data_IF_134581313242
#
_entry.id   IF_134581313242
#
_cell.length_a   1.000
_cell.length_b   1.000
_cell.length_c   1.000
_cell.angle_alpha   90.00
_cell.angle_beta   90.00
_cell.angle_gamma   90.00
#
_symmetry.space_group_name_H-M   'P 1'
#
loop_
_entity.id
_entity.type
_entity.pdbx_description
1 polymer ?
#
# COMPACT_ATOMS: atom_id res chain seq x y z
N UNK A 1 0.14 41.38 -83.01
CA UNK A 1 0.20 42.56 -81.88
C UNK A 1 0.82 41.71 -80.23
N UNK A 2 1.46 42.52 -79.54
CA UNK A 2 2.86 42.25 -78.46
C UNK A 2 1.88 41.15 -77.72
N UNK A 3 2.82 40.45 -76.75
CA UNK A 3 4.24 39.99 -76.79
C UNK A 3 4.27 38.70 -76.00
N UNK A 4 5.53 38.12 -76.08
CA UNK A 4 6.45 37.09 -75.06
C UNK A 4 5.56 37.22 -73.54
N UNK A 5 6.28 35.18 -72.74
CA UNK A 5 7.27 35.93 -72.05
C UNK A 5 7.38 34.10 -71.81
N UNK A 6 8.81 33.55 -72.06
CA UNK A 6 9.70 32.43 -72.08
C UNK A 6 9.81 31.64 -70.98
N UNK A 7 10.06 30.18 -70.84
CA UNK A 7 10.71 29.50 -70.08
C UNK A 7 10.54 28.66 -69.07
N UNK A 8 11.17 28.03 -68.52
CA UNK A 8 11.92 26.54 -68.98
C UNK A 8 11.87 24.93 -68.33
N UNK A 9 12.05 23.95 -68.81
CA UNK A 9 11.91 22.78 -68.76
C UNK A 9 12.76 22.00 -67.54
N UNK A 10 12.69 20.99 -67.24
CA UNK A 10 13.24 19.97 -65.94
C UNK A 10 13.97 19.08 -66.51
N UNK A 11 14.99 18.78 -66.28
CA UNK A 11 15.80 17.58 -66.55
C UNK A 11 16.23 16.85 -65.21
N UNK A 12 16.54 15.27 -65.26
CA UNK A 12 16.15 14.16 -64.71
C UNK A 12 16.63 12.78 -63.93
N UNK A 13 16.34 12.40 -63.45
CA UNK A 13 16.33 10.65 -62.76
C UNK A 13 17.45 10.30 -62.46
N UNK A 14 17.35 9.82 -60.90
CA UNK A 14 17.75 8.64 -60.73
C UNK A 14 19.57 8.05 -61.07
N UNK A 15 20.37 7.36 -60.03
CA UNK A 15 19.62 6.07 -59.37
C UNK A 15 20.52 5.36 -58.02
N UNK A 16 20.13 4.69 -57.58
CA UNK A 16 20.45 3.33 -56.36
C UNK A 16 21.62 3.38 -55.59
N UNK A 17 21.53 2.85 -54.23
CA UNK A 17 22.11 1.77 -53.98
C UNK A 17 21.82 1.64 -52.22
N UNK A 18 21.83 0.87 -51.95
CA UNK A 18 21.83 -0.02 -50.57
C UNK A 18 22.76 -0.58 -49.63
N UNK A 19 22.52 -1.24 -48.67
CA UNK A 19 22.53 -1.22 -46.88
C UNK A 19 23.93 -1.05 -46.33
N UNK A 20 23.63 -0.23 -44.52
CA UNK A 20 24.77 0.18 -43.77
C UNK A 20 23.68 -0.31 -42.33
N UNK A 21 24.19 -1.71 -42.11
CA UNK A 21 25.12 -1.70 -40.40
C UNK A 21 24.47 -1.05 -38.81
N UNK A 22 24.12 -2.07 -37.69
CA UNK A 22 23.53 -2.00 -37.31
C UNK A 22 24.84 -1.74 -36.23
N UNK A 23 24.44 -1.04 -34.97
CA UNK A 23 25.54 -1.16 -33.84
C UNK A 23 24.65 -0.27 -32.75
N UNK A 24 25.08 -0.40 -31.60
CA UNK A 24 23.93 -0.90 -30.36
C UNK A 24 23.54 0.25 -29.30
N UNK A 25 22.55 0.58 -29.12
CA UNK A 25 21.58 1.29 -28.03
C UNK A 25 22.20 0.70 -26.49
N UNK A 26 22.49 1.13 -25.92
CA UNK A 26 22.94 0.51 -24.54
C UNK A 26 21.78 0.22 -23.64
N UNK A 27 22.93 -0.50 -22.48
CA UNK A 27 22.03 -0.89 -21.40
C UNK A 27 21.96 -0.55 -20.59
N UNK A 28 21.02 -0.13 -19.34
CA UNK A 28 19.57 -0.11 -17.93
C UNK A 28 20.45 1.21 -17.74
N UNK A 29 19.41 1.96 -17.76
CA UNK A 29 18.80 3.45 -17.13
C UNK A 29 17.98 2.75 -15.76
N UNK A 30 18.89 3.38 -15.06
CA UNK A 30 17.94 2.95 -13.65
C UNK A 30 16.47 3.65 -13.58
N UNK A 31 15.64 3.11 -12.73
CA UNK A 31 14.57 3.92 -12.74
C UNK A 31 14.77 5.30 -11.42
N UNK A 32 14.63 6.32 -12.18
CA UNK A 32 14.64 7.79 -11.18
C UNK A 32 13.62 7.53 -10.58
N UNK A 33 13.61 8.10 -9.20
CA UNK A 33 12.08 8.27 -7.91
C UNK A 33 11.26 8.85 -8.54
N UNK A 34 10.28 8.00 -8.42
CA UNK A 34 9.04 9.44 -8.78
C UNK A 34 8.88 10.67 -7.83
N UNK A 35 8.19 11.69 -9.15
CA UNK A 35 8.29 12.91 -8.56
C UNK A 35 6.80 12.78 -7.24
N UNK A 36 7.11 13.60 -5.80
CA UNK A 36 6.61 14.24 -4.77
C UNK A 36 5.08 14.03 -5.65
N UNK A 37 4.06 13.94 -4.74
CA UNK A 37 2.59 14.94 -4.47
C UNK A 37 2.87 16.25 -4.66
N UNK A 38 1.87 16.83 -5.07
CA UNK A 38 2.11 18.23 -5.20
C UNK A 38 1.91 18.88 -4.04
N UNK A 39 3.34 20.00 -3.76
CA UNK A 39 3.86 20.92 -2.13
C UNK A 39 2.75 22.07 -2.51
N UNK A 40 2.26 22.20 -1.09
CA UNK A 40 1.43 23.44 -1.03
C UNK A 40 3.10 24.59 -1.49
N UNK A 41 2.62 25.64 -2.14
CA UNK A 41 3.05 26.69 -2.26
C UNK A 41 4.66 26.83 -1.05
N UNK A 42 5.41 27.53 -1.06
CA UNK A 42 6.28 27.98 -0.21
C UNK A 42 7.68 27.05 0.02
N UNK A 43 8.25 26.65 -0.35
CA UNK A 43 9.38 26.16 -0.41
C UNK A 43 10.57 26.04 -1.58
N UNK A 44 10.10 26.13 -2.80
CA UNK A 44 11.78 25.86 -3.84
C UNK A 44 12.52 27.28 -3.79
N UNK A 45 13.46 26.58 -3.22
CA UNK A 45 15.17 27.30 -3.02
C UNK A 45 15.76 27.70 -1.78
N UNK A 46 14.89 27.37 -0.60
CA UNK A 46 15.49 27.46 0.71
C UNK A 46 16.29 26.30 1.32
N UNK A 47 17.38 26.09 1.97
CA UNK A 47 18.28 25.32 2.31
C UNK A 47 17.87 25.56 4.23
N UNK A 48 18.40 24.73 4.98
CA UNK A 48 18.02 24.54 6.47
C UNK A 48 19.07 25.94 6.66
N UNK A 49 20.78 26.05 6.05
CA UNK A 49 21.48 26.55 6.76
C UNK A 49 21.06 28.13 6.26
N UNK A 50 20.61 28.29 4.99
CA UNK A 50 19.82 29.54 4.83
C UNK A 50 18.91 30.19 5.54
N UNK A 51 17.49 28.99 6.51
CA UNK A 51 17.11 29.57 7.09
C UNK A 51 17.89 29.70 8.94
N UNK A 52 18.85 29.18 9.10
CA UNK A 52 19.07 28.77 10.14
C UNK A 52 19.94 30.86 9.99
N UNK A 53 20.27 31.35 9.14
CA UNK A 53 20.82 32.74 8.87
C UNK A 53 20.17 33.40 8.98
N UNK A 54 19.15 33.48 8.61
CA UNK A 54 17.44 34.01 8.35
C UNK A 54 17.29 34.91 9.89
N UNK A 55 17.15 33.52 11.18
CA UNK A 55 16.94 33.47 12.30
C UNK A 55 18.08 34.25 12.86
N UNK A 56 19.12 34.31 12.13
CA UNK A 56 20.34 35.14 13.20
C UNK A 56 19.78 35.98 13.01
N UNK A 57 19.68 36.90 12.09
CA UNK A 57 19.05 38.24 11.61
C UNK A 57 17.76 39.20 11.96
N UNK A 58 16.65 37.64 12.30
CA UNK A 58 15.32 37.93 12.90
C UNK A 58 14.78 36.83 13.55
N UNK A 59 15.07 36.48 14.59
CA UNK A 59 15.11 35.16 15.68
C UNK A 59 13.24 35.01 16.19
N UNK A 60 12.75 36.22 15.50
CA UNK A 60 11.09 36.33 16.09
C UNK A 60 9.98 35.91 14.58
N UNK A 61 10.36 35.42 13.72
CA UNK A 61 10.22 35.76 12.14
C UNK A 61 8.93 33.90 12.23
N UNK A 62 8.14 33.95 12.43
CA UNK A 62 7.23 33.01 12.94
C UNK A 62 7.54 32.15 11.30
N UNK A 63 7.50 32.73 10.30
CA UNK A 63 7.31 32.34 8.68
C UNK A 63 8.43 31.69 8.97
N UNK A 64 9.59 31.79 9.00
CA UNK A 64 11.12 31.25 8.85
C UNK A 64 11.76 30.33 10.02
N UNK A 65 10.45 30.11 10.97
CA UNK A 65 11.11 28.98 12.14
C UNK A 65 9.69 27.80 11.25
N UNK A 66 8.60 28.07 10.83
CA UNK A 66 7.59 27.44 9.99
C UNK A 66 8.43 26.64 8.99
N UNK A 67 8.96 27.76 7.83
CA UNK A 67 9.70 26.86 6.57
C UNK A 67 11.02 25.87 7.44
N UNK A 68 11.87 26.30 8.69
CA UNK A 68 13.33 25.17 8.96
C UNK A 68 12.34 24.24 9.68
N UNK A 69 10.76 24.14 10.24
CA UNK A 69 10.26 23.11 10.87
C UNK A 69 9.90 22.11 9.54
N UNK A 70 9.58 22.71 8.50
CA UNK A 70 8.90 21.93 7.16
C UNK A 70 10.11 21.11 6.84
N UNK A 71 11.60 21.64 6.16
CA UNK A 71 12.15 20.98 6.14
C UNK A 71 12.89 20.46 6.65
N UNK A 72 13.07 20.24 8.27
CA UNK A 72 13.22 19.71 9.54
C UNK A 72 12.54 18.23 9.41
N UNK A 73 11.25 18.06 8.96
CA UNK A 73 10.05 17.31 8.89
C UNK A 73 10.97 16.17 7.48
N UNK A 74 10.90 16.92 6.56
CA UNK A 74 11.33 16.01 5.01
C UNK A 74 13.07 15.76 5.24
N UNK A 75 13.79 16.44 6.18
CA UNK A 75 15.12 15.76 6.86
C UNK A 75 15.05 14.85 7.85
N UNK A 76 14.12 14.13 8.21
CA UNK A 76 13.80 12.90 9.09
C UNK A 76 14.12 13.62 10.42
N UNK A 77 14.09 14.83 10.93
CA UNK A 77 14.27 15.16 12.22
C UNK A 77 13.08 15.70 12.97
N UNK A 78 12.03 14.81 13.09
CA UNK A 78 11.06 15.74 13.44
C UNK A 78 10.71 16.14 14.65
N UNK A 79 11.31 15.62 16.16
CA UNK A 79 11.31 16.62 17.28
C UNK A 79 11.58 17.95 16.70
N UNK A 80 12.76 18.30 16.19
CA UNK A 80 13.36 19.43 16.20
C UNK A 80 12.67 20.37 15.10
N UNK A 81 11.78 19.40 14.06
CA UNK A 81 10.58 20.34 13.42
C UNK A 81 9.12 20.43 14.79
N UNK A 82 9.06 19.70 15.35
CA UNK A 82 7.79 20.12 15.99
C UNK A 82 8.42 21.44 17.02
N UNK A 83 9.33 21.72 17.43
CA UNK A 83 9.95 22.85 18.27
C UNK A 83 10.10 24.06 17.58
N UNK A 84 10.47 23.78 16.20
CA UNK A 84 10.63 24.74 15.71
C UNK A 84 8.88 25.30 15.20
N UNK A 85 7.95 24.61 15.42
CA UNK A 85 6.74 24.86 14.71
C UNK A 85 6.02 25.19 15.82
N UNK A 86 6.11 24.69 17.45
CA UNK A 86 5.83 25.42 18.42
C UNK A 86 6.29 26.79 18.63
N UNK A 87 7.41 26.99 18.52
CA UNK A 87 8.50 28.48 18.04
C UNK A 87 7.50 29.30 16.98
N UNK A 88 7.27 29.30 15.95
CA UNK A 88 6.48 30.04 15.15
C UNK A 88 4.93 30.31 15.93
N UNK A 89 4.29 29.39 16.77
CA UNK A 89 3.42 29.63 17.30
C UNK A 89 3.66 30.22 18.11
N UNK A 90 4.62 30.73 19.11
CA UNK A 90 5.26 31.28 20.13
C UNK A 90 4.48 32.78 19.79
N UNK A 91 5.47 32.97 18.64
CA UNK A 91 5.59 34.18 17.81
C UNK A 91 3.82 35.10 17.38
N UNK A 92 3.61 34.24 16.42
CA UNK A 92 2.16 34.28 15.74
C UNK A 92 1.43 33.08 16.09
N UNK A 93 0.59 33.07 17.02
CA UNK A 93 -0.80 31.96 17.24
C UNK A 93 -1.50 31.56 16.11
N UNK A 94 -1.96 32.60 15.30
CA UNK A 94 -2.28 32.82 14.19
C UNK A 94 -2.16 32.49 13.06
N UNK A 95 -0.86 31.85 12.73
CA UNK A 95 -0.35 31.11 11.64
C UNK A 95 -0.66 29.73 11.50
N UNK A 96 -1.98 30.07 10.59
CA UNK A 96 -2.28 28.76 10.07
C UNK A 96 -1.04 27.74 9.59
N UNK A 97 -0.49 27.74 8.72
CA UNK A 97 0.36 27.05 8.12
C UNK A 97 1.55 26.14 9.03
N UNK A 98 1.98 27.34 10.48
CA UNK A 98 2.24 26.88 11.28
C UNK A 98 1.89 25.43 12.15
N UNK A 99 0.00 25.59 12.59
CA UNK A 99 -0.49 24.58 13.07
C UNK A 99 -0.67 23.36 12.30
N UNK A 100 -0.95 23.68 11.24
CA UNK A 100 -1.20 22.51 10.28
C UNK A 100 0.23 21.78 9.67
N UNK A 101 1.63 22.39 9.82
CA UNK A 101 2.41 21.45 10.06
C UNK A 101 2.86 20.73 11.07
N UNK A 102 2.26 21.40 12.29
CA UNK A 102 2.92 21.00 13.84
C UNK A 102 1.64 19.62 13.84
N UNK A 103 0.72 19.84 13.13
CA UNK A 103 -0.29 18.34 13.30
C UNK A 103 0.19 17.41 12.37
N UNK A 104 0.97 17.77 11.18
CA UNK A 104 1.78 16.95 10.62
C UNK A 104 3.25 16.19 11.06
N UNK A 105 4.24 16.85 11.85
CA UNK A 105 4.91 16.24 12.38
C UNK A 105 4.45 15.30 13.57
N UNK A 106 2.95 16.03 14.24
CA UNK A 106 2.94 14.91 15.62
C UNK A 106 2.38 13.86 14.85
N UNK A 107 1.67 13.55 13.74
CA UNK A 107 0.94 12.38 13.28
C UNK A 107 2.40 12.00 12.78
N UNK A 108 3.73 12.01 12.72
CA UNK A 108 4.88 11.57 12.45
C UNK A 108 5.06 10.58 12.96
N UNK A 109 5.19 11.06 13.99
CA UNK A 109 5.62 10.75 15.73
C UNK A 109 4.53 9.87 16.10
N UNK A 110 3.12 9.15 15.69
CA UNK A 110 1.95 8.77 15.95
C UNK A 110 1.54 9.66 17.54
N UNK A 111 1.63 10.85 18.24
CA UNK A 111 1.18 12.05 18.82
C UNK A 111 -0.19 12.51 18.27
N UNK A 112 -1.05 11.40 17.68
CA UNK A 112 -2.40 11.73 17.25
C UNK A 112 -3.49 12.48 17.90
N UNK A 113 -3.59 12.60 19.17
CA UNK A 113 -4.16 13.29 20.29
C UNK A 113 -4.09 14.91 19.98
N UNK A 114 -2.67 15.15 20.31
CA UNK A 114 -1.93 16.86 19.93
C UNK A 114 -2.14 16.83 18.23
N UNK A 115 -1.80 16.29 17.49
CA UNK A 115 -1.64 16.41 15.95
C UNK A 115 -3.81 16.87 15.44
N UNK A 116 -4.24 16.21 16.19
CA UNK A 116 -5.94 16.36 16.12
C UNK A 116 -6.23 17.59 16.48
N UNK A 117 -5.57 18.15 17.70
CA UNK A 117 -5.92 19.54 18.32
C UNK A 117 -5.03 20.67 17.10
N UNK A 118 -3.84 20.24 17.16
CA UNK A 118 -2.90 21.35 16.30
C UNK A 118 -4.26 21.43 14.55
N UNK A 119 -4.23 20.42 13.89
CA UNK A 119 -5.48 20.64 12.62
C UNK A 119 -7.11 21.46 13.21
N UNK A 120 -7.41 21.29 14.28
CA UNK A 120 -8.61 21.66 14.90
C UNK A 120 -8.30 23.05 14.44
N UNK A 121 -7.57 23.43 15.33
CA UNK A 121 -7.03 24.78 15.67
C UNK A 121 -6.93 25.87 13.79
N UNK A 122 -5.84 24.91 13.44
CA UNK A 122 -6.04 25.38 11.80
C UNK A 122 -7.11 25.38 11.01
N UNK A 123 -8.01 24.51 11.10
CA UNK A 123 -9.15 24.50 10.07
C UNK A 123 -9.78 25.73 10.76
N UNK A 124 -10.29 26.08 12.39
CA UNK A 124 -10.80 27.01 12.89
C UNK A 124 -10.06 28.35 12.46
N UNK A 125 -8.85 28.52 12.24
CA UNK A 125 -8.36 30.02 12.04
C UNK A 125 -8.64 30.04 10.48
N UNK A 126 -8.72 29.12 9.61
CA UNK A 126 -8.84 29.22 8.09
C UNK A 126 -10.52 29.42 7.76
N UNK A 127 -11.67 29.58 8.77
CA UNK A 127 -12.74 29.63 8.63
C UNK A 127 -13.59 28.44 7.93
N UNK A 128 -12.95 27.13 7.81
CA UNK A 128 -13.40 25.79 7.56
C UNK A 128 -12.69 25.30 6.26
N UNK A 129 -12.09 25.97 5.72
CA UNK A 129 -11.08 25.67 4.53
C UNK A 129 -11.27 24.16 4.30
N UNK A 130 -11.73 24.10 2.91
CA UNK A 130 -11.70 22.38 2.69
C UNK A 130 -10.64 21.50 2.83
N UNK A 131 -9.08 22.11 1.97
CA UNK A 131 -8.01 21.43 2.02
C UNK A 131 -7.63 21.36 3.46
N UNK A 132 -7.73 21.71 4.58
CA UNK A 132 -7.39 21.88 6.03
C UNK A 132 -8.20 21.07 6.54
N UNK A 133 -9.56 20.90 6.26
CA UNK A 133 -10.34 19.88 6.96
C UNK A 133 -10.09 18.54 6.29
N UNK A 134 -9.47 18.16 4.76
CA UNK A 134 -8.87 16.87 4.79
C UNK A 134 -7.70 16.61 5.39
N UNK A 135 -6.40 17.41 6.12
CA UNK A 135 -6.03 17.50 6.52
C UNK A 135 -6.06 16.68 8.55
N UNK A 136 -7.54 17.40 8.99
CA UNK A 136 -8.12 16.88 10.26
C UNK A 136 -8.33 15.49 10.19
N UNK A 137 -9.22 15.22 8.92
CA UNK A 137 -9.80 13.54 8.97
C UNK A 137 -9.07 12.82 8.60
N UNK A 138 -7.22 13.08 8.29
CA UNK A 138 -6.49 12.36 7.91
C UNK A 138 -5.74 12.03 9.76
N UNK A 139 -5.45 12.99 10.03
CA UNK A 139 -5.64 13.24 11.82
C UNK A 139 -6.32 12.18 12.53
N UNK A 140 -7.41 12.91 12.77
CA UNK A 140 -8.45 11.78 12.92
C UNK A 140 -8.79 10.29 12.48
N UNK A 141 -8.34 10.11 11.40
CA UNK A 141 -8.22 8.26 10.83
C UNK A 141 -7.45 8.02 11.47
N UNK A 142 -5.63 8.48 11.55
CA UNK A 142 -4.73 7.93 12.32
C UNK A 142 -4.66 7.84 13.59
N UNK A 143 -5.49 8.56 14.17
CA UNK A 143 -5.88 8.57 16.00
C UNK A 143 -7.19 7.83 16.07
N UNK A 144 -7.90 7.11 15.22
CA UNK A 144 -8.49 5.75 15.43
C UNK A 144 -9.97 6.72 15.42
N UNK A 145 -10.13 7.91 15.48
CA UNK A 145 -11.65 8.88 15.56
C UNK A 145 -12.72 8.66 14.44
N UNK A 146 -12.22 7.59 14.21
CA UNK A 146 -13.48 7.17 12.71
C UNK A 146 -15.03 8.13 12.57
N UNK A 147 -15.83 7.82 13.84
CA UNK A 147 -16.93 8.38 14.07
C UNK A 147 -17.03 9.97 13.34
N UNK A 148 -15.98 10.86 14.34
CA UNK A 148 -15.71 11.92 14.09
C UNK A 148 -15.26 12.55 12.65
N UNK A 149 -14.57 11.97 12.07
CA UNK A 149 -13.68 12.04 10.72
C UNK A 149 -15.26 11.88 9.81
N UNK A 150 -16.33 10.75 9.84
CA UNK A 150 -16.77 10.61 8.86
C UNK A 150 -18.06 11.55 9.29
N UNK A 151 -18.28 12.73 10.58
CA UNK A 151 -19.37 13.82 11.06
C UNK A 151 -18.69 14.91 9.72
N UNK A 152 -17.55 14.98 9.80
CA UNK A 152 -16.42 16.53 9.64
C UNK A 152 -16.19 16.38 7.83
N UNK A 153 -16.97 14.79 7.19
CA UNK A 153 -16.83 14.59 5.92
C UNK A 153 -18.05 14.68 5.40
N UNK A 154 -18.94 14.65 6.18
CA UNK A 154 -20.46 14.71 5.66
C UNK A 154 -20.60 15.96 5.49
N UNK A 155 -20.08 16.93 6.54
CA UNK A 155 -20.46 18.71 6.11
C UNK A 155 -19.74 18.82 4.94
N UNK A 156 -18.43 18.50 4.82
CA UNK A 156 -17.26 18.97 3.66
C UNK A 156 -17.98 18.53 2.51
N UNK A 157 -18.61 17.41 2.34
CA UNK A 157 -19.02 16.84 0.96
C UNK A 157 -20.21 17.13 0.86
N UNK A 158 -21.36 17.92 1.64
CA UNK A 158 -22.59 18.93 1.35
C UNK A 158 -22.10 20.18 0.51
N UNK A 159 -20.67 20.30 0.87
CA UNK A 159 -20.71 21.93 0.36
C UNK A 159 -19.88 21.44 -0.90
N UNK A 160 -18.91 20.20 -1.32
CA UNK A 160 -18.00 19.71 -2.23
C UNK A 160 -18.27 18.05 -2.45
N UNK A 161 -20.14 17.74 -3.40
CA UNK A 161 -20.13 16.63 -2.99
C UNK A 161 -19.48 15.61 -3.93
N UNK A 162 -18.53 16.28 -5.02
CA UNK A 162 -17.73 15.53 -5.97
C UNK A 162 -16.07 15.94 -5.78
N UNK A 163 -15.82 16.50 -4.56
CA UNK A 163 -14.64 16.30 -4.39
C UNK A 163 -13.59 15.05 -4.13
N UNK A 164 -12.71 15.02 -4.76
CA UNK A 164 -12.40 13.16 -5.17
C UNK A 164 -11.74 12.82 -3.80
N UNK A 165 -10.66 14.10 -3.33
CA UNK A 165 -10.01 13.91 -2.38
C UNK A 165 -11.27 13.91 -0.59
N UNK A 166 -11.90 14.23 -0.79
CA UNK A 166 -13.31 13.91 0.68
C UNK A 166 -13.55 12.48 0.01
N UNK A 167 -14.04 12.09 -1.14
CA UNK A 167 -14.61 11.21 -1.31
C UNK A 167 -13.93 9.47 -1.07
N UNK A 168 -13.21 10.33 -1.53
CA UNK A 168 -11.64 9.19 -1.12
C UNK A 168 -11.20 9.02 0.40
N UNK A 169 -11.35 10.27 1.19
CA UNK A 169 -10.98 9.96 2.72
C UNK A 169 -12.40 9.24 3.17
N UNK A 170 -13.59 9.26 2.76
CA UNK A 170 -14.85 8.98 3.63
C UNK A 170 -14.99 7.53 2.81
N UNK A 171 -14.61 6.84 1.63
CA UNK A 171 -14.29 5.80 1.39
C UNK A 171 -13.44 4.86 2.56
N UNK A 172 -12.49 5.13 2.58
CA UNK A 172 -11.46 4.83 3.68
C UNK A 172 -11.80 4.34 5.06
N UNK A 173 -12.67 5.88 5.33
CA UNK A 173 -13.12 5.63 6.68
C UNK A 173 -14.21 4.56 6.66
N UNK A 174 -15.18 4.43 6.14
CA UNK A 174 -16.29 3.91 6.16
C UNK A 174 -15.93 2.45 5.69
N UNK A 175 -14.56 2.10 4.80
CA UNK A 175 -14.43 0.90 5.00
C UNK A 175 -14.25 0.51 5.82
N UNK A 176 -13.11 1.37 7.17
CA UNK A 176 -12.50 0.63 8.07
C UNK A 176 -13.37 0.48 9.34
N UNK A 177 -14.50 1.21 9.13
CA UNK A 177 -15.69 0.77 10.30
C UNK A 177 -16.78 -0.43 9.67
N UNK A 178 -15.88 -0.90 8.99
CA UNK A 178 -17.46 -2.10 8.05
C UNK A 178 -18.33 -1.67 7.08
N UNK A 179 -18.52 -0.25 6.94
CA UNK A 179 -19.68 0.39 6.07
C UNK A 179 -19.22 -0.03 4.75
N UNK A 180 -19.03 -0.99 3.88
CA UNK A 180 -18.62 -1.55 2.62
C UNK A 180 -19.30 -0.83 1.42
N UNK A 181 -20.60 -1.41 1.36
CA UNK A 181 -21.58 -0.85 0.72
C UNK A 181 -21.25 0.78 0.01
N UNK A 182 -21.35 1.65 1.19
CA UNK A 182 -21.27 3.31 1.26
C UNK A 182 -19.36 3.32 0.52
N UNK A 183 -18.65 2.68 1.48
CA UNK A 183 -17.14 2.80 1.31
C UNK A 183 -17.15 2.40 -0.10
N UNK A 184 -17.57 1.40 -0.26
CA UNK A 184 -16.73 0.93 -1.94
C UNK A 184 -17.64 1.81 -2.99
N UNK A 185 -18.63 2.63 -3.02
CA UNK A 185 -19.57 3.54 -3.90
C UNK A 185 -18.32 4.79 -4.20
N UNK A 186 -17.86 5.42 -3.26
CA UNK A 186 -16.95 6.53 -3.20
C UNK A 186 -15.18 5.78 -3.07
N UNK A 187 -14.95 4.79 -3.81
CA UNK A 187 -13.56 4.35 -3.72
C UNK A 187 -13.16 4.50 -4.81
N UNK A 188 -13.96 4.50 -6.47
CA UNK A 188 -13.07 4.82 -7.35
C UNK A 188 -12.73 6.29 -7.29
N UNK A 189 -13.18 7.46 -6.44
CA UNK A 189 -12.56 8.64 -5.85
C UNK A 189 -11.28 8.79 -5.97
N UNK A 190 -10.44 7.83 -6.32
CA UNK A 190 -8.70 7.41 -6.14
C UNK A 190 -8.24 7.56 -7.59
N UNK A 191 -8.95 7.30 -8.36
CA UNK A 191 -8.57 7.21 -9.90
C UNK A 191 -8.44 8.82 -10.33
N UNK A 192 -8.65 9.51 -9.42
CA UNK A 192 -9.14 11.10 -9.83
C UNK A 192 -8.24 12.08 -9.00
N UNK A 193 -7.83 11.18 -8.14
CA UNK A 193 -6.24 11.76 -7.05
C UNK A 193 -5.08 11.93 -7.97
N UNK A 194 -4.17 13.17 -7.26
CA UNK A 194 -2.89 13.47 -7.96
C UNK A 194 -2.10 12.53 -7.80
N UNK A 195 -2.05 11.96 -6.58
CA UNK A 195 -0.98 10.93 -6.45
C UNK A 195 -1.69 9.15 -6.45
N UNK A 196 -2.21 9.62 -7.75
CA UNK A 196 -2.89 8.01 -8.50
C UNK A 196 -1.60 7.41 -9.36
N UNK A 197 -1.00 6.68 -9.33
CA UNK A 197 0.29 6.42 -10.28
C UNK A 197 0.14 4.89 -10.76
N UNK A 198 -0.74 4.45 -10.86
CA UNK A 198 -1.69 3.15 -12.11
C UNK A 198 -1.64 3.61 -12.96
N UNK A 199 -1.41 2.78 -14.37
CA UNK A 199 -2.00 3.17 -15.52
C UNK A 199 -4.10 2.94 -15.82
N UNK A 200 -4.21 4.21 -15.99
CA UNK A 200 -5.36 3.75 -16.47
C UNK A 200 -6.20 3.75 -17.82
N UNK A 201 -6.44 2.10 -17.96
CA UNK A 201 -6.99 2.00 -19.10
C UNK A 201 -7.75 3.00 -19.59
N UNK A 202 -7.90 2.83 -20.76
CA UNK A 202 -8.73 3.59 -21.69
C UNK A 202 -10.56 3.24 -22.06
N UNK A 203 -11.14 3.70 -22.52
CA UNK A 203 -12.51 3.28 -22.68
C UNK A 203 -13.33 3.48 -21.68
N UNK A 204 -14.62 2.44 -21.75
CA UNK A 204 -15.71 2.51 -21.24
C UNK A 204 -15.38 1.78 -19.72
N UNK A 205 -15.57 2.11 -18.56
CA UNK A 205 -15.09 1.22 -17.15
C UNK A 205 -16.45 0.35 -17.47
N UNK A 206 -16.53 -0.97 -16.64
CA UNK A 206 -17.69 -1.71 -16.65
C UNK A 206 -18.25 -1.79 -15.14
N UNK A 207 -19.58 -1.68 -15.55
CA UNK A 207 -20.61 -1.50 -14.24
C UNK A 207 -21.22 -2.32 -13.25
N UNK A 208 -20.42 -4.01 -13.75
CA UNK A 208 -20.88 -4.67 -12.98
C UNK A 208 -22.18 -5.33 -13.94
N UNK A 209 -22.60 -5.11 -14.85
CA UNK A 209 -23.77 -5.49 -15.92
C UNK A 209 -23.35 -7.18 -16.43
N UNK A 210 -23.93 -7.35 -17.15
CA UNK A 210 -23.80 -8.70 -18.13
C UNK A 210 -22.66 -8.41 -19.23
N UNK A 211 -21.39 -9.01 -19.91
CA UNK A 211 -20.72 -8.94 -20.30
C UNK A 211 -21.12 -9.41 -21.57
N UNK A 212 -21.92 -9.83 -22.22
CA UNK A 212 -23.00 -10.36 -23.62
C UNK A 212 -21.62 -10.69 -24.47
N UNK A 213 -20.68 -11.51 -24.05
CA UNK A 213 -19.57 -12.02 -24.94
C UNK A 213 -18.40 -10.62 -25.09
N UNK A 214 -18.34 -9.95 -24.25
CA UNK A 214 -17.55 -8.31 -24.77
C UNK A 214 -16.01 -9.21 -23.96
N UNK A 215 -15.55 -8.44 -24.12
CA UNK A 215 -14.09 -8.57 -23.56
C UNK A 215 -13.87 -7.92 -22.60
N UNK A 216 -14.35 -8.18 -21.15
CA UNK A 216 -13.20 -7.63 -20.22
C UNK A 216 -11.72 -7.45 -19.99
N UNK A 217 -10.61 -6.31 -19.69
CA UNK A 217 -9.30 -6.16 -18.83
C UNK A 217 -9.89 -6.10 -17.81
N UNK A 218 -9.02 -6.51 -16.74
CA UNK A 218 -8.97 -6.06 -15.53
C UNK A 218 -7.92 -5.65 -15.06
N UNK A 219 -7.06 -4.52 -14.83
CA UNK A 219 -6.15 -3.56 -14.38
C UNK A 219 -5.48 -4.27 -12.99
N UNK A 220 -4.04 -4.21 -13.24
CA UNK A 220 -3.64 -4.64 -11.92
C UNK A 220 -3.89 -3.61 -11.02
N UNK A 221 -3.65 -3.55 -9.41
CA UNK A 221 -3.72 -1.90 -8.61
C UNK A 221 -2.55 -2.28 -7.56
N UNK A 222 -1.80 -1.47 -7.32
CA UNK A 222 -1.63 -0.88 -5.92
C UNK A 222 0.05 -1.83 -5.78
N UNK A 223 -0.82 -2.79 -4.82
CA UNK A 223 0.52 -4.26 -4.72
C UNK A 223 -0.18 -5.39 -4.67
N UNK A 224 0.62 -6.23 -4.31
CA UNK A 224 0.24 -7.92 -4.84
C UNK A 224 -0.96 -7.90 -3.54
N UNK A 225 -0.77 -7.47 -2.16
CA UNK A 225 -2.07 -7.90 -1.40
C UNK A 225 -3.80 -8.11 -2.16
N UNK A 226 -3.35 -6.70 -2.39
CA UNK A 226 -5.01 -6.06 -3.30
C UNK A 226 -4.94 -7.02 -4.55
N UNK A 227 -3.90 -7.52 -5.40
CA UNK A 227 -4.17 -8.09 -6.10
C UNK A 227 -5.07 -10.04 -5.71
N UNK A 228 -4.02 -10.10 -4.63
CA UNK A 228 -4.66 -11.74 -3.60
C UNK A 228 -5.67 -11.26 -3.51
N UNK A 229 -6.12 -10.29 -2.34
CA UNK A 229 -7.72 -9.92 -2.33
C UNK A 229 -8.39 -10.21 -3.09
N UNK A 230 -8.41 -9.40 -4.17
CA UNK A 230 -9.55 -8.79 -5.12
C UNK A 230 -9.52 -10.30 -6.35
N UNK A 231 -8.88 -10.93 -6.48
CA UNK A 231 -8.54 -12.41 -7.31
C UNK A 231 -9.87 -12.72 -6.96
N UNK A 232 -10.46 -13.00 -6.11
CA UNK A 232 -11.66 -13.84 -4.94
C UNK A 232 -12.74 -13.24 -6.44
N UNK A 233 -12.80 -12.24 -6.49
CA UNK A 233 -14.00 -11.73 -7.62
C UNK A 233 -13.84 -12.15 -9.16
N UNK A 234 -13.05 -12.52 -9.95
CA UNK A 234 -12.42 -12.85 -11.28
C UNK A 234 -13.65 -14.31 -11.34
N UNK A 235 -13.77 -15.10 -11.07
CA UNK A 235 -14.79 -16.49 -11.09
C UNK A 235 -16.32 -15.42 -11.43
N UNK A 236 -16.28 -14.69 -10.60
CA UNK A 236 -17.96 -13.64 -10.54
C UNK A 236 -17.79 -12.64 -11.72
N UNK A 237 -16.73 -11.96 -12.43
CA UNK A 237 -16.87 -11.30 -13.01
C UNK A 237 -16.57 -12.60 -14.30
N UNK A 238 -16.00 -13.67 -14.90
CA UNK A 238 -16.68 -14.36 -15.72
C UNK A 238 -17.76 -14.97 -16.12
N UNK A 239 -18.23 -15.17 -14.77
CA UNK A 239 -19.88 -15.70 -14.44
C UNK A 239 -20.63 -14.54 -15.48
N UNK A 240 -20.44 -13.66 -15.39
CA UNK A 240 -21.46 -12.28 -16.08
C UNK A 240 -21.30 -12.50 -17.94
N UNK A 241 -20.41 -13.54 -18.30
CA UNK A 241 -21.24 -14.17 -19.78
C UNK A 241 -20.00 -13.62 -21.03
N UNK A 242 -18.92 -13.29 -20.61
CA UNK A 242 -17.42 -12.74 -21.33
C UNK A 242 -16.30 -12.99 -21.36
N UNK A 243 -15.21 -12.61 -21.76
CA UNK A 243 -13.99 -13.23 -22.19
C UNK A 243 -13.10 -12.57 -20.86
N UNK A 244 -12.32 -12.69 -20.49
CA UNK A 244 -11.84 -12.16 -19.25
C UNK A 244 -10.02 -11.63 -19.36
N UNK A 245 -9.58 -11.01 -19.47
CA UNK A 245 -8.37 -10.59 -19.47
C UNK A 245 -7.71 -10.33 -18.08
N UNK A 246 -6.80 -10.28 -17.70
CA UNK A 246 -6.11 -9.91 -16.47
C UNK A 246 -4.99 -9.52 -16.47
N UNK A 247 -4.53 -8.24 -16.23
CA UNK A 247 -3.21 -7.68 -16.11
C UNK A 247 -2.52 -8.10 -15.37
N UNK A 248 -1.43 -8.83 -15.27
CA UNK A 248 -0.65 -9.54 -13.99
C UNK A 248 0.81 -9.22 -14.16
N UNK A 249 1.14 -8.88 -12.40
CA UNK A 249 2.58 -8.93 -12.33
C UNK A 249 3.28 -10.08 -12.35
N UNK A 250 4.76 -9.96 -12.77
CA UNK A 250 5.45 -11.27 -13.24
C UNK A 250 5.19 -12.17 -11.69
N UNK A 251 6.00 -11.33 -10.52
CA UNK A 251 5.93 -12.14 -9.55
C UNK A 251 4.79 -13.14 -8.99
N UNK A 252 3.26 -12.85 -9.35
CA UNK A 252 1.94 -13.58 -8.97
C UNK A 252 1.78 -14.68 -10.37
N UNK A 253 2.16 -14.33 -11.48
CA UNK A 253 1.82 -15.06 -12.61
C UNK A 253 1.92 -16.54 -12.67
N UNK A 254 2.65 -17.14 -11.84
CA UNK A 254 2.64 -18.58 -11.59
C UNK A 254 1.76 -19.46 -10.82
N UNK A 255 1.11 -18.58 -9.40
CA UNK A 255 0.45 -18.40 -8.64
C UNK A 255 -0.94 -17.98 -9.46
N UNK A 256 -1.06 -17.37 -9.94
CA UNK A 256 -2.51 -17.06 -10.84
C UNK A 256 -3.16 -17.96 -11.67
N UNK A 257 -2.15 -18.70 -12.57
CA UNK A 257 -1.91 -19.27 -13.50
C UNK A 257 -3.44 -20.13 -13.40
N UNK A 258 -3.80 -20.59 -12.59
CA UNK A 258 -4.85 -22.02 -12.42
C UNK A 258 -6.03 -21.04 -11.74
N UNK A 259 -6.57 -19.86 -11.99
CA UNK A 259 -7.20 -18.80 -11.21
C UNK A 259 -8.26 -19.62 -11.77
N UNK A 260 -9.57 -19.52 -11.66
CA UNK A 260 -10.51 -19.86 -12.66
C UNK A 260 -10.94 -18.36 -12.98
N UNK A 261 -11.68 -18.53 -14.26
CA UNK A 261 -12.63 -17.60 -14.97
C UNK A 261 -11.66 -16.42 -15.58
N UNK A 262 -10.37 -16.79 -15.74
CA UNK A 262 -9.29 -16.13 -16.60
C UNK A 262 -9.17 -16.64 -17.90
N UNK A 263 -9.39 -15.93 -19.00
CA UNK A 263 -9.15 -16.33 -20.43
C UNK A 263 -7.53 -15.68 -21.05
N UNK A 264 -7.44 -15.26 -20.42
CA UNK A 264 -5.57 -14.38 -20.80
C UNK A 264 -4.94 -13.71 -20.14
N UNK A 265 -4.03 -13.52 -19.43
CA UNK A 265 -3.06 -12.90 -18.56
C UNK A 265 -2.71 -12.02 -19.40
N UNK A 266 -2.30 -9.98 -19.52
CA UNK A 266 -1.25 -9.36 -19.73
C UNK A 266 -0.22 -9.24 -18.86
N UNK A 267 0.79 -9.04 -19.24
CA UNK A 267 2.07 -9.01 -18.51
C UNK A 267 1.96 -6.98 -17.80
N UNK A 268 1.93 -7.08 -16.65
CA UNK A 268 2.20 -5.58 -16.04
C UNK A 268 3.27 -4.94 -16.24
N UNK A 269 2.37 -3.65 -17.07
CA UNK A 269 3.64 -2.60 -17.82
C UNK A 269 3.59 -2.69 -19.23
N UNK A 270 3.02 -3.55 -19.93
CA UNK A 270 3.35 -4.06 -21.58
C UNK A 270 1.99 -3.41 -21.90
N UNK A 271 2.15 -3.02 -23.22
CA UNK A 271 0.55 -2.68 -24.09
C UNK A 271 -0.68 -3.39 -23.79
N UNK A 272 -1.22 -2.96 -23.23
CA UNK A 272 -2.71 -3.77 -23.31
C UNK A 272 -3.48 -3.80 -25.03
N UNK A 273 -3.96 -5.55 -25.01
CA UNK A 273 -4.73 -6.13 -25.91
C UNK A 273 -5.71 -5.30 -26.73
N UNK A 274 -6.46 -5.81 -27.48
CA UNK A 274 -7.73 -5.10 -27.67
C UNK A 274 -9.36 -5.65 -26.24
N UNK A 275 -9.63 -4.66 -26.02
CA UNK A 275 -10.96 -5.25 -24.81
C UNK A 275 -12.03 -4.21 -25.34
N UNK A 276 -13.42 -4.56 -24.80
CA UNK A 276 -14.95 -3.55 -25.06
C UNK A 276 -14.59 -2.75 -23.87
N UNK A 277 -14.70 -3.32 -22.54
CA UNK A 277 -14.83 -2.61 -21.27
C UNK A 277 -13.37 -2.70 -20.39
N UNK A 278 -13.35 -2.32 -19.09
CA UNK A 278 -11.84 -2.21 -18.21
C UNK A 278 -12.42 -2.49 -16.84
N UNK A 279 -12.01 -2.69 -15.97
CA UNK A 279 -12.57 -2.72 -14.53
C UNK A 279 -11.11 -2.94 -13.31
N UNK A 280 -10.73 -1.66 -13.38
CA UNK A 280 -9.65 -1.86 -11.96
C UNK A 280 -10.05 -2.56 -11.28
N UNK A 281 -9.05 -3.83 -10.70
CA UNK A 281 -9.75 -5.16 -9.39
C UNK A 281 -9.82 -4.58 -8.16
N UNK A 282 -9.35 -3.23 -7.57
CA UNK A 282 -10.45 -2.74 -6.49
C UNK A 282 -11.31 -2.04 -6.70
N UNK A 283 -11.93 -1.99 -8.09
CA UNK A 283 -13.11 -1.45 -8.09
C UNK A 283 -14.25 -2.40 -8.43
N UNK A 284 -13.69 -3.85 -8.62
CA UNK A 284 -15.09 -5.25 -8.27
C UNK A 284 -15.70 -5.45 -7.26
N UNK A 285 -15.09 -4.86 -5.89
CA UNK A 285 -15.97 -4.61 -4.86
C UNK A 285 -17.30 -4.16 -4.67
N UNK A 286 -17.16 -2.80 -5.54
CA UNK A 286 -18.34 -2.43 -5.85
C UNK A 286 -19.29 -2.68 -6.73
N UNK A 287 -18.97 -3.36 -7.99
CA UNK A 287 -19.60 -3.70 -9.01
C UNK A 287 -20.32 -5.31 -8.82
N UNK A 288 -20.14 -5.59 -7.64
CA UNK A 288 -20.30 -6.77 -7.20
C UNK A 288 -20.86 -6.66 -5.78
N UNK A 289 -21.06 -5.75 -5.47
CA UNK A 289 -22.18 -4.99 -4.14
C UNK A 289 -22.03 -5.60 -3.00
N UNK A 290 -20.00 -5.54 -2.67
CA UNK A 290 -19.55 -6.36 -1.71
C UNK A 290 -20.13 -5.36 -0.43
N UNK A 291 -20.95 -6.75 0.84
CA UNK A 291 -21.45 -5.62 2.08
C UNK A 291 -19.82 -6.69 3.29
N UNK A 292 -20.13 -6.23 4.04
CA UNK A 292 -19.26 -6.67 5.25
C UNK A 292 -19.90 -8.33 5.58
N UNK A 293 -21.12 -8.74 5.30
CA UNK A 293 -21.70 -9.94 5.41
C UNK A 293 -21.47 -10.83 4.49
N UNK A 294 -21.18 -10.19 2.93
CA UNK A 294 -21.28 -10.77 1.30
C UNK A 294 -20.08 -11.03 0.58
N UNK A 295 -19.02 -10.74 1.69
CA UNK A 295 -17.42 -10.52 1.71
C UNK A 295 -17.35 -12.06 0.80
N UNK A 296 -16.50 -12.79 -0.63
CA UNK A 296 -16.60 -14.14 -1.25
C UNK A 296 -15.35 -14.50 -0.41
N UNK A 297 -15.69 -15.76 -0.24
CA UNK A 297 -14.69 -16.90 0.17
C UNK A 297 -13.50 -16.34 -0.50
N UNK A 298 -11.57 -16.61 0.07
CA UNK A 298 -10.72 -16.00 0.31
C UNK A 298 -10.42 -16.95 -1.43
N UNK A 299 -9.27 -16.75 -2.10
CA UNK A 299 -9.09 -16.59 -3.41
C UNK A 299 -8.80 -18.13 -3.49
N UNK A 300 -9.51 -18.68 -4.58
CA UNK A 300 -8.63 -20.61 -4.94
C UNK A 300 -7.49 -20.19 -5.68
N UNK A 301 -6.35 -20.44 -4.89
CA UNK A 301 -5.17 -20.46 -5.37
C UNK A 301 -4.57 -21.93 -5.90
N UNK A 302 -4.09 -22.16 -6.88
CA UNK A 302 -3.38 -23.37 -7.19
C UNK A 302 -2.08 -23.67 -7.28
N UNK A 303 -0.81 -24.13 -6.04
CA UNK A 303 0.09 -24.19 -5.88
C UNK A 303 0.85 -24.55 -6.81
N UNK A 304 1.87 -24.62 -7.26
CA UNK A 304 2.59 -25.38 -8.51
C UNK A 304 3.24 -26.90 -7.92
N UNK A 305 3.56 -27.79 -8.27
CA UNK A 305 4.05 -29.07 -7.73
C UNK A 305 5.28 -28.73 -7.67
N UNK A 306 6.07 -28.09 -8.31
CA UNK A 306 7.61 -28.25 -8.27
C UNK A 306 7.67 -27.28 -7.18
N UNK A 307 7.05 -25.99 -6.59
CA UNK A 307 7.15 -25.19 -5.91
C UNK A 307 7.04 -26.01 -4.81
N UNK A 308 5.88 -26.63 -4.47
CA UNK A 308 5.88 -27.85 -3.17
C UNK A 308 7.29 -29.25 -2.87
N UNK A 309 7.62 -29.17 -4.47
CA UNK A 309 8.64 -30.19 -3.81
C UNK A 309 10.10 -29.49 -3.58
N UNK A 310 10.36 -28.39 -4.09
CA UNK A 310 10.91 -27.39 -3.43
C UNK A 310 11.13 -27.03 -1.93
N UNK A 311 9.64 -26.58 -1.39
CA UNK A 311 9.38 -26.61 0.15
C UNK A 311 9.47 -27.81 0.61
N UNK A 312 9.48 -28.74 0.15
CA UNK A 312 9.37 -29.95 1.07
C UNK A 312 10.92 -30.15 1.62
N UNK A 313 12.06 -29.53 0.33
CA UNK A 313 13.58 -29.84 0.70
C UNK A 313 13.69 -29.12 1.56
N UNK A 314 12.94 -27.73 1.95
CA UNK A 314 13.56 -26.25 2.32
C UNK A 314 12.63 -26.43 4.17
N UNK A 315 11.62 -27.35 4.47
CA UNK A 315 10.93 -27.33 5.45
C UNK A 315 10.78 -28.69 5.45
N UNK A 316 11.36 -29.63 6.67
CA UNK A 316 10.74 -30.88 6.50
C UNK A 316 9.58 -31.14 7.11
N UNK A 317 9.34 -32.34 7.37
CA UNK A 317 7.56 -33.10 7.43
C UNK A 317 7.59 -32.91 9.00
N UNK A 318 6.54 -33.76 9.55
CA UNK A 318 6.47 -33.38 10.97
C UNK A 318 8.03 -34.09 11.64
N UNK A 319 8.57 -33.18 12.68
CA UNK A 319 9.91 -33.60 14.06
C UNK A 319 9.09 -33.26 15.19
N UNK A 320 7.85 -33.16 15.30
CA UNK A 320 7.16 -32.87 16.93
C UNK A 320 7.06 -31.69 16.96
N UNK A 321 7.85 -30.46 16.50
CA UNK A 321 8.15 -29.62 16.45
C UNK A 321 7.00 -28.56 16.01
N UNK A 322 6.37 -27.31 15.95
CA UNK A 322 5.45 -26.70 15.57
C UNK A 322 6.36 -25.45 14.73
N UNK A 323 5.90 -25.47 13.36
CA UNK A 323 6.84 -24.87 12.70
C UNK A 323 6.42 -23.09 12.09
N UNK A 324 6.96 -22.66 12.87
CA UNK A 324 6.27 -20.89 12.50
C UNK A 324 6.90 -19.96 11.41
N UNK A 325 6.21 -19.65 10.45
CA UNK A 325 6.86 -18.78 9.61
C UNK A 325 7.24 -17.36 10.48
N UNK A 326 8.03 -16.24 10.29
CA UNK A 326 8.01 -15.02 10.38
C UNK A 326 8.62 -14.05 9.57
N UNK A 327 7.74 -13.03 9.49
CA UNK A 327 8.14 -11.55 8.61
C UNK A 327 8.05 -10.60 9.38
N UNK A 328 8.76 -9.60 9.62
CA UNK A 328 8.84 -8.53 10.40
C UNK A 328 8.89 -7.10 9.38
N UNK A 329 8.94 -6.84 8.08
CA UNK A 329 8.71 -5.93 7.32
C UNK A 329 8.17 -6.28 6.30
N UNK A 330 7.44 -4.74 5.43
CA UNK A 330 7.32 -5.21 3.89
C UNK A 330 7.97 -4.68 3.38
N UNK A 331 7.79 -4.06 2.00
CA UNK A 331 8.51 -3.49 0.98
C UNK A 331 9.12 -2.26 1.73
N UNK A 332 10.25 -2.25 1.93
CA UNK A 332 10.85 -0.87 2.65
C UNK A 332 10.58 0.69 2.09
N UNK A 333 10.26 0.75 0.65
CA UNK A 333 9.46 1.85 -0.65
C UNK A 333 8.18 2.06 -0.55
N UNK A 334 7.60 1.59 0.61
CA UNK A 334 6.16 1.62 0.75
C UNK A 334 6.16 2.54 2.15
N UNK A 335 5.24 3.61 1.47
CA UNK A 335 5.50 4.87 2.47
C UNK A 335 5.64 4.70 3.95
N UNK A 336 4.34 3.77 4.53
CA UNK A 336 3.17 3.64 5.65
C UNK A 336 4.21 2.64 6.55
N UNK A 337 5.10 2.09 5.85
CA UNK A 337 6.15 0.89 6.12
C UNK A 337 6.61 1.10 7.63
N UNK A 338 7.37 1.90 7.18
CA UNK A 338 7.90 2.48 9.17
C UNK A 338 6.65 2.87 10.45
N UNK A 339 5.70 2.79 10.25
CA UNK A 339 4.99 2.51 10.71
C UNK A 339 4.04 1.29 11.43
N UNK A 340 4.21 0.21 10.46
CA UNK A 340 3.71 -1.26 10.11
C UNK A 340 4.88 -2.16 10.86
N UNK A 341 6.20 -1.69 10.14
CA UNK A 341 7.34 -2.89 10.46
C UNK A 341 7.65 -2.74 11.86
N UNK A 342 8.13 -3.62 11.92
CA UNK A 342 8.85 -3.91 13.40
C UNK A 342 10.83 -4.53 12.97
N UNK A 343 11.65 -4.58 13.80
CA UNK A 343 12.53 -5.15 13.69
C UNK A 343 12.90 -6.69 14.39
N UNK A 344 13.74 -7.36 14.34
CA UNK A 344 13.75 -8.99 13.64
C UNK A 344 13.80 -9.39 15.65
N UNK A 345 14.52 -7.99 16.06
CA UNK A 345 14.90 -8.17 17.61
C UNK A 345 13.97 -8.66 18.19
N UNK A 346 12.52 -7.93 17.82
CA UNK A 346 11.35 -8.34 18.46
C UNK A 346 10.91 -9.99 17.93
N UNK A 347 11.08 -10.29 17.08
CA UNK A 347 10.51 -11.65 17.12
C UNK A 347 11.34 -12.49 17.92
N UNK A 348 12.35 -12.17 18.14
CA UNK A 348 13.37 -13.08 18.95
C UNK A 348 12.78 -13.88 20.14
N UNK A 349 12.05 -13.09 20.92
CA UNK A 349 10.92 -13.41 22.33
C UNK A 349 10.32 -14.83 21.88
N UNK A 350 9.86 -15.28 20.37
CA UNK A 350 9.23 -16.15 20.85
C UNK A 350 10.16 -17.49 20.50
N UNK A 351 11.51 -16.84 20.19
CA UNK A 351 12.89 -18.44 20.48
C UNK A 351 12.45 -18.93 22.02
N UNK A 352 12.06 -18.27 22.93
CA UNK A 352 11.95 -19.02 24.36
C UNK A 352 10.79 -19.42 24.53
N UNK A 353 9.54 -19.75 23.34
CA UNK A 353 8.74 -20.97 23.59
C UNK A 353 9.65 -22.21 22.85
N UNK A 354 9.20 -23.66 23.59
CA UNK A 354 9.76 -24.58 23.50
C UNK A 354 9.46 -25.13 22.75
N UNK A 355 9.89 -26.64 21.80
CA UNK A 355 9.57 -26.87 20.35
C UNK A 355 8.83 -26.01 19.20
N UNK A 356 9.52 -25.17 18.87
CA UNK A 356 8.70 -24.54 18.09
C UNK A 356 10.39 -24.11 17.01
N UNK A 357 9.72 -24.22 15.79
CA UNK A 357 11.23 -23.84 14.98
C UNK A 357 10.88 -22.92 14.48
N UNK A 358 11.63 -21.86 14.00
CA UNK A 358 11.61 -20.77 13.44
C UNK A 358 12.09 -20.96 11.45
N UNK A 359 11.52 -20.02 10.81
CA UNK A 359 11.51 -20.07 9.76
C UNK A 359 11.66 -18.42 9.14
N UNK A 360 12.47 -17.96 8.95
CA UNK A 360 12.49 -16.64 8.06
C UNK A 360 12.12 -16.55 6.51
N UNK A 361 10.89 -16.06 6.22
CA UNK A 361 10.02 -15.72 4.96
C UNK A 361 10.34 -14.78 4.90
N UNK A 362 11.29 -13.49 5.55
CA UNK A 362 11.59 -12.13 4.99
C UNK A 362 12.18 -11.98 3.75
N UNK A 363 11.67 -10.80 2.80
CA UNK A 363 12.58 -10.94 1.34
C UNK A 363 12.76 -9.43 1.63
N UNK A 364 14.20 -9.30 0.60
CA UNK A 364 14.71 -7.95 0.84
C UNK A 364 15.35 -7.43 2.02
N UNK A 365 15.96 -6.02 1.79
CA UNK A 365 17.02 -5.07 2.83
C UNK A 365 16.32 -5.97 4.00
N UNK A 366 15.34 -5.61 4.40
CA UNK A 366 15.32 -6.58 6.17
C UNK A 366 15.69 -7.38 6.44
N UNK A 367 16.01 -8.67 5.80
CA UNK A 367 16.58 -10.00 5.63
C UNK A 367 18.22 -9.95 5.97
N UNK A 368 18.80 -8.65 5.99
CA UNK A 368 19.88 -8.92 6.85
C UNK A 368 20.07 -8.70 8.21
N UNK A 369 19.22 -8.73 9.14
CA UNK A 369 18.88 -8.58 9.84
C UNK A 369 18.97 -9.92 10.48
N UNK A 370 18.99 -10.94 10.01
CA UNK A 370 19.11 -12.14 10.69
C UNK A 370 20.84 -12.38 10.65
N UNK A 371 21.54 -11.82 9.66
CA UNK A 371 23.34 -12.02 9.82
C UNK A 371 23.68 -11.19 10.49
N UNK A 372 22.67 -9.68 10.67
CA UNK A 372 23.62 -8.82 11.88
C UNK A 372 23.24 -9.41 13.29
N UNK A 373 22.52 -10.27 13.18
CA UNK A 373 22.30 -10.33 15.39
C UNK A 373 22.81 -11.82 15.11
N UNK A 374 23.16 -12.30 14.12
CA UNK A 374 23.94 -13.87 14.16
C UNK A 374 22.70 -14.78 14.68
N UNK A 375 21.20 -14.74 14.16
CA UNK A 375 19.94 -15.85 14.24
C UNK A 375 20.37 -16.54 13.77
N UNK A 376 20.94 -16.92 12.19
CA UNK A 376 20.93 -17.76 11.07
C UNK A 376 20.68 -19.14 11.41
N UNK A 377 21.18 -19.37 12.90
CA UNK A 377 20.98 -20.53 13.15
C UNK A 377 20.11 -20.93 14.12
N UNK A 378 19.32 -20.03 14.44
CA UNK A 378 17.87 -20.12 15.28
C UNK A 378 16.86 -20.00 14.23
N UNK A 379 17.26 -19.60 13.47
CA UNK A 379 15.87 -18.88 12.67
C UNK A 379 16.05 -19.27 10.93
N UNK A 380 15.72 -20.26 10.16
CA UNK A 380 16.17 -21.06 8.74
C UNK A 380 15.64 -19.64 7.92
N UNK A 381 16.77 -19.24 7.30
CA UNK A 381 16.59 -17.94 6.30
C UNK A 381 15.95 -18.69 4.60
N UNK A 382 14.71 -18.63 4.69
CA UNK A 382 13.80 -19.12 3.06
C UNK A 382 14.25 -18.17 2.13
N UNK A 383 13.66 -16.72 2.66
CA UNK A 383 13.72 -15.37 1.69
C UNK A 383 14.74 -15.64 0.37
N UNK A 384 15.88 -16.39 0.52
CA UNK A 384 17.27 -16.35 -0.92
C UNK A 384 16.59 -17.40 -1.48
N UNK A 385 15.90 -18.11 -1.29
CA UNK A 385 15.40 -19.61 -1.87
C UNK A 385 14.14 -19.15 -2.81
N UNK A 386 13.57 -17.87 -2.41
CA UNK A 386 12.63 -17.33 -2.77
C UNK A 386 12.55 -16.85 -4.38
N UNK A 387 11.98 -17.00 -5.89
CA UNK A 387 11.95 -16.51 -6.75
C UNK A 387 10.44 -15.89 -6.69
N UNK A 388 9.34 -16.29 -6.72
CA UNK A 388 8.23 -15.68 -7.06
C UNK A 388 7.17 -16.03 -5.39
N UNK A 389 5.56 -15.72 -5.63
CA UNK A 389 4.64 -15.80 -4.47
C UNK A 389 4.22 -16.97 -4.52
N UNK A 390 4.77 -17.96 -5.86
CA UNK A 390 4.32 -19.75 -5.82
C UNK A 390 5.43 -20.30 -4.55
N UNK A 391 6.81 -19.87 -4.74
CA UNK A 391 7.63 -19.97 -3.86
C UNK A 391 7.02 -19.87 -2.36
N UNK A 392 6.62 -19.06 -2.25
CA UNK A 392 5.90 -18.55 -0.95
C UNK A 392 5.26 -19.58 -0.68
N UNK A 393 3.95 -19.35 -1.16
CA UNK A 393 3.03 -20.27 -1.01
C UNK A 393 2.85 -21.23 -0.57
N UNK A 394 3.84 -22.15 -1.58
CA UNK A 394 4.45 -23.76 -1.42
C UNK A 394 4.97 -24.14 0.02
N UNK A 395 5.76 -23.19 0.76
CA UNK A 395 6.52 -22.86 1.76
C UNK A 395 5.36 -22.65 2.86
N UNK A 396 4.50 -21.82 2.75
CA UNK A 396 3.44 -21.38 4.11
C UNK A 396 2.06 -22.97 3.50
N UNK A 397 2.39 -23.59 3.27
CA UNK A 397 1.56 -25.03 2.91
C UNK A 397 2.54 -25.76 4.00
N UNK A 398 3.50 -25.95 4.26
CA UNK A 398 4.58 -26.50 5.20
C UNK A 398 4.37 -26.07 6.28
N UNK A 399 4.08 -25.07 6.68
CA UNK A 399 4.65 -24.38 8.00
C UNK A 399 2.92 -24.57 8.73
N UNK A 400 3.01 -24.27 10.15
CA UNK A 400 1.78 -24.89 11.08
C UNK A 400 1.34 -23.39 11.19
N UNK A 401 1.95 -22.09 11.48
CA UNK A 401 1.52 -20.89 11.81
C UNK A 401 2.82 -20.19 10.48
N UNK A 402 1.91 -18.37 10.55
CA UNK A 402 2.92 -17.74 10.30
C UNK A 402 2.49 -16.22 11.86
N UNK A 403 3.29 -15.85 11.76
CA UNK A 403 3.20 -14.74 12.54
C UNK A 403 3.72 -13.48 11.94
N UNK A 404 3.55 -12.44 12.02
CA UNK A 404 4.05 -11.49 10.96
C UNK A 404 3.71 -9.95 11.60
N UNK A 405 3.97 -9.02 10.82
CA UNK A 405 3.50 -7.63 10.68
C UNK A 405 2.71 -7.65 9.50
N UNK A 406 2.05 -6.66 8.71
CA UNK A 406 1.40 -6.64 7.65
C UNK A 406 1.96 -6.94 6.37
N UNK A 407 1.86 -7.63 5.61
CA UNK A 407 2.26 -7.49 4.10
C UNK A 407 1.38 -8.13 3.17
N UNK A 408 1.87 -8.35 1.90
CA UNK A 408 1.08 -9.55 0.66
C UNK A 408 0.88 -10.77 1.40
N UNK A 409 1.53 -11.04 1.89
CA UNK A 409 2.08 -12.81 2.39
C UNK A 409 0.94 -13.05 3.32
N UNK A 410 0.10 -11.73 4.18
CA UNK A 410 -0.79 -12.40 5.57
C UNK A 410 -2.27 -12.51 4.78
N UNK A 411 -2.16 -11.72 3.20
CA UNK A 411 -3.19 -11.93 2.18
C UNK A 411 -3.36 -13.19 1.29
N UNK A 412 -1.96 -13.64 0.88
CA UNK A 412 -1.66 -15.08 0.55
C UNK A 412 -1.95 -15.97 1.17
N UNK A 413 -1.14 -16.34 2.72
CA UNK A 413 -2.14 -17.04 3.79
C UNK A 413 -3.26 -17.16 4.43
N UNK A 414 -3.84 -16.64 4.00
CA UNK A 414 -4.74 -16.12 4.32
C UNK A 414 -6.20 -16.81 3.48
N UNK A 415 -5.66 -16.63 2.03
CA UNK A 415 -6.25 -16.88 0.68
C UNK A 415 -5.91 -18.46 0.74
N UNK A 416 -4.42 -19.12 1.46
CA UNK A 416 -4.56 -20.33 1.32
C UNK A 416 -5.46 -21.11 2.37
N UNK A 417 -6.00 -20.64 3.24
CA UNK A 417 -6.63 -20.97 4.64
C UNK A 417 -5.92 -21.22 5.71
N UNK A 418 -4.16 -20.88 5.45
CA UNK A 418 -3.15 -21.31 6.41
C UNK A 418 -3.67 -20.31 7.66
N UNK A 419 -2.98 -20.46 9.07
CA UNK A 419 -3.19 -20.03 10.56
C UNK A 419 -1.86 -18.80 9.76
N UNK A 420 -2.45 -17.83 10.41
CA UNK A 420 -1.68 -16.62 10.07
C UNK A 420 -1.94 -15.30 11.25
N UNK A 421 -1.03 -14.70 11.89
CA UNK A 421 -1.20 -14.34 13.45
C UNK A 421 -0.93 -12.70 12.73
N UNK A 422 -1.38 -11.79 12.45
CA UNK A 422 -1.25 -10.48 11.88
C UNK A 422 -1.01 -9.63 13.00
N UNK A 423 0.22 -8.74 13.40
CA UNK A 423 0.02 -8.46 14.14
C UNK A 423 0.63 -6.83 13.74
N UNK A 424 -0.55 -5.71 14.39
CA UNK A 424 -1.24 -4.75 13.66
C UNK A 424 -0.52 -3.77 14.71
N UNK A 425 0.06 -2.47 13.83
CA UNK A 425 0.05 -1.44 14.11
C UNK A 425 -1.63 -0.83 14.65
N UNK A 426 -1.09 0.51 14.96
CA UNK A 426 -2.43 1.16 15.94
C UNK A 426 -3.85 1.57 15.05
N UNK A 427 -2.83 2.16 13.44
CA UNK A 427 -4.38 2.51 12.59
C UNK A 427 -3.85 1.29 11.55
N UNK A 428 -4.53 -0.25 11.66
CA UNK A 428 -4.16 -1.01 10.18
C UNK A 428 -4.90 -0.26 9.31
N UNK A 429 -4.63 -1.66 7.87
CA UNK A 429 -5.09 -1.50 6.80
C UNK A 429 -6.67 -2.12 6.93
N UNK A 430 -7.79 -0.96 6.31
CA UNK A 430 -9.45 -1.59 6.41
C UNK A 430 -9.77 -3.14 6.21
N UNK A 431 -8.98 -3.74 5.35
CA UNK A 431 -9.37 -4.84 5.57
C UNK A 431 -9.45 -5.93 6.65
N UNK A 432 -8.54 -5.26 8.12
CA UNK A 432 -8.67 -5.39 9.33
C UNK A 432 -9.67 -5.12 9.63
N UNK A 433 -10.17 -3.99 9.84
CA UNK A 433 -11.26 -2.95 10.37
C UNK A 433 -10.83 -2.21 11.72
N UNK A 434 -11.28 -1.37 12.60
CA UNK A 434 -10.58 -0.92 13.38
C UNK A 434 -11.11 -1.84 15.05
N UNK A 435 -11.45 -2.81 15.15
CA UNK A 435 -11.47 -3.41 16.15
C UNK A 435 -11.91 -5.37 15.92
N UNK A 436 -11.89 -5.84 17.27
CA UNK A 436 -11.94 -7.74 17.28
C UNK A 436 -10.49 -8.39 16.57
N UNK A 437 -10.75 -9.32 16.47
CA UNK A 437 -9.81 -10.10 16.43
C UNK A 437 -9.31 -11.23 15.32
N UNK A 438 -10.06 -10.95 14.43
CA UNK A 438 -10.80 -11.65 13.35
C UNK A 438 -11.29 -10.61 11.94
N UNK A 439 -11.06 -11.10 10.65
CA UNK A 439 -11.17 -10.37 9.81
C UNK A 439 -12.88 -11.03 8.69
N UNK A 440 -13.82 -10.64 8.36
CA UNK A 440 -14.34 -11.65 7.11
C UNK A 440 -13.66 -12.03 5.69
N UNK A 441 -12.65 -11.47 5.59
CA UNK A 441 -11.62 -11.48 5.03
C UNK A 441 -11.10 -12.76 4.66
N UNK A 442 -10.14 -13.03 5.80
CA UNK A 442 -9.63 -14.12 6.02
C UNK A 442 -10.01 -15.17 7.15
N UNK A 443 -11.13 -15.78 6.94
CA UNK A 443 -11.00 -16.43 8.36
C UNK A 443 -10.08 -17.14 9.45
N UNK A 444 -9.13 -17.79 8.44
CA UNK A 444 -7.92 -18.10 9.01
C UNK A 444 -6.73 -17.49 9.67
N UNK A 445 -7.53 -16.24 9.62
CA UNK A 445 -6.55 -15.05 9.98
C UNK A 445 -6.61 -14.83 12.12
N UNK A 446 -6.05 -14.57 12.52
CA UNK A 446 -5.88 -13.73 13.80
C UNK A 446 -5.70 -12.42 14.16
N UNK A 447 -5.93 -11.49 14.62
CA UNK A 447 -5.39 -10.20 14.59
C UNK A 447 -4.76 -10.10 16.00
N UNK A 448 -3.57 -9.34 15.86
CA UNK A 448 -3.19 -9.17 17.44
C UNK A 448 -2.84 -7.17 17.19
N UNK A 449 -3.61 -6.17 17.97
CA UNK A 449 -3.39 -4.89 17.92
C UNK A 449 -3.07 -4.06 18.54
N UNK A 450 -1.90 -2.99 18.62
CA UNK A 450 -2.09 -1.81 19.25
C UNK A 450 -3.30 -1.16 19.73
N UNK A 451 -3.34 -1.13 21.42
CA UNK A 451 -4.37 -0.31 22.15
C UNK A 451 -3.88 0.91 22.28
N UNK A 452 -2.64 1.01 22.09
CA UNK A 452 -1.65 2.58 21.96
C UNK A 452 -0.84 2.81 21.40
N UNK A 453 -0.43 3.73 20.49
CA UNK A 453 0.29 3.95 18.99
C UNK A 453 1.73 3.77 19.47
N UNK A 454 2.39 2.76 18.86
CA UNK A 454 3.95 2.36 19.07
C UNK A 454 3.81 1.25 19.96
N UNK A 455 2.66 0.84 20.85
CA UNK A 455 2.75 -0.17 22.07
C UNK A 455 2.89 -1.40 21.39
N UNK A 456 4.20 -1.65 20.65
CA UNK A 456 4.42 -3.16 19.89
C UNK A 456 4.93 -3.87 21.26
N UNK A 457 5.15 -4.11 22.12
CA UNK A 457 5.37 -4.56 23.60
C UNK A 457 4.15 -5.69 23.86
N UNK A 458 3.08 -4.81 24.13
CA UNK A 458 1.95 -5.67 24.29
C UNK A 458 1.31 -6.67 23.53
N UNK A 459 1.44 -6.38 22.03
CA UNK A 459 1.01 -7.17 21.17
C UNK A 459 2.08 -8.00 20.83
N UNK A 460 3.38 -7.87 20.91
CA UNK A 460 3.84 -9.20 21.29
C UNK A 460 3.79 -9.92 21.93
N UNK A 461 3.67 -9.59 23.54
CA UNK A 461 3.17 -10.50 24.56
C UNK A 461 2.09 -11.30 24.06
N UNK A 462 1.04 -10.75 23.89
CA UNK A 462 -0.17 -10.88 23.77
C UNK A 462 -0.24 -12.54 22.26
N UNK A 463 0.75 -12.59 21.52
CA UNK A 463 1.20 -13.16 20.75
C UNK A 463 2.16 -14.34 21.11
N UNK A 464 2.80 -13.98 22.35
CA UNK A 464 3.90 -14.93 23.14
C UNK A 464 3.05 -15.48 23.45
N UNK A 465 2.46 -15.37 24.47
CA UNK A 465 1.77 -16.36 25.02
C UNK A 465 -0.01 -16.88 24.29
N UNK A 466 0.02 -16.67 23.19
CA UNK A 466 -1.13 -17.22 22.46
C UNK A 466 0.01 -18.59 21.48
N UNK A 467 1.18 -18.42 21.27
CA UNK A 467 2.24 -19.44 20.84
C UNK A 467 2.27 -20.67 21.69
N UNK A 468 2.72 -20.24 23.10
CA UNK A 468 2.88 -20.98 24.27
C UNK A 468 1.54 -21.96 24.41
N UNK A 469 0.20 -21.06 24.40
CA UNK A 469 -0.96 -22.11 24.39
C UNK A 469 -1.42 -23.18 22.94
N UNK A 470 -0.78 -22.84 21.32
CA UNK A 470 -0.94 -23.64 21.05
C UNK A 470 -0.16 -24.87 21.06
N UNK A 471 1.46 -24.65 21.19
CA UNK A 471 2.66 -25.86 21.94
C UNK A 471 2.07 -26.58 22.76
N UNK A 472 1.33 -25.94 23.46
CA UNK A 472 0.93 -26.74 24.86
C UNK A 472 -0.52 -27.87 24.24
N UNK A 473 -1.27 -27.28 23.17
CA UNK A 473 -2.28 -28.43 22.90
C UNK A 473 -1.53 -29.01 21.74
N UNK A 474 -0.78 -28.93 21.64
CA UNK A 474 -0.20 -30.49 20.65
C UNK A 474 1.00 -31.38 21.18
N UNK A 475 1.02 -31.08 22.52
CA UNK A 475 1.90 -32.21 23.67
C UNK A 475 0.76 -32.31 23.97
#
# INVERSE_FOLDING_TARGET
MKANITQAAPAPSSPAASPLQASPRPVSAVPTPAPAPAQPQGSHGLSIDMLERMLEQQPNDPNVWSALGALLRQAGKPEAAIACQRRALEFDQRHVGAWTNLGNVLGDVERYDEAIAAQEHAVVLSGGNASLLSNLVVALRHGCRFNRALEILDVALRAKPNDPSLLWDRALTLLQVGRYAEGFRDYDSRLSLPAYQNRIAEGPMWDGGPLNGKTILLTTEQGFGDVLLTARYVPMVKARGGRVLMECHPELQRLLSGLEGIDGFVRAGTAYPAYDVHCPLMSLPHRLGTTIETVPPPTRLTVPAEAREKAARLVPGNDGTVKVGIIWSGRVTFKDNARRATTLSRFLRFLDVPKVRFYSIQKGPPEAELATLGTSTLITPLGPHFNDFADTAAVLERLDLVIMTDSSVAHLAGSLGRPVWNLLQFMPYWVYGDKGDTTPWYPSMRLFRQTTPGDWDSVFAAAEQALRQVVALRT
#
